data_IF_940858189838
#
_entry.id   IF_940858189838
#
_cell.length_a   1.000
_cell.length_b   1.000
_cell.length_c   1.000
_cell.angle_alpha   90.00
_cell.angle_beta   90.00
_cell.angle_gamma   90.00
#
_symmetry.space_group_name_H-M   'P 1'
#
loop_
_entity.id
_entity.type
_entity.pdbx_description
1 polymer ?
#
# COMPACT_ATOMS: atom_id res chain seq x y z
N UNK A 1 -34.13 49.97 -43.69
CA UNK A 1 -32.81 50.65 -43.23
C UNK A 1 -31.72 51.63 -43.77
N UNK A 2 -31.27 52.80 -43.19
CA UNK A 2 -29.81 53.36 -43.81
C UNK A 2 -28.70 52.59 -43.88
N UNK A 3 -27.78 53.31 -44.28
CA UNK A 3 -26.41 52.49 -44.78
C UNK A 3 -26.01 52.28 -43.66
N UNK A 4 -25.71 53.37 -42.82
CA UNK A 4 -24.59 53.02 -41.18
C UNK A 4 -25.88 52.23 -40.39
N UNK A 5 -27.11 51.98 -40.40
CA UNK A 5 -27.70 50.96 -39.43
C UNK A 5 -27.90 49.49 -40.20
N UNK A 6 -27.32 49.47 -41.83
CA UNK A 6 -26.96 48.12 -42.48
C UNK A 6 -25.31 47.32 -42.23
N UNK A 7 -23.96 48.61 -42.26
CA UNK A 7 -23.26 48.27 -41.65
C UNK A 7 -23.11 47.79 -40.25
N UNK A 8 -24.16 48.65 -38.98
CA UNK A 8 -23.66 48.52 -37.97
C UNK A 8 -24.84 46.64 -37.18
N UNK A 9 -25.94 46.65 -38.34
CA UNK A 9 -26.79 45.30 -38.30
C UNK A 9 -25.94 44.25 -38.65
N UNK A 10 -24.87 44.08 -40.10
CA UNK A 10 -24.33 43.19 -40.01
C UNK A 10 -23.18 42.93 -39.33
N UNK A 11 -22.09 43.67 -39.01
CA UNK A 11 -21.03 43.79 -37.52
C UNK A 11 -21.43 42.95 -36.61
N UNK A 12 -22.98 43.52 -36.07
CA UNK A 12 -23.73 42.86 -35.07
C UNK A 12 -23.65 40.92 -35.29
N UNK A 13 -24.26 40.90 -36.21
CA UNK A 13 -24.90 39.54 -36.74
C UNK A 13 -23.46 38.74 -37.35
N UNK A 14 -22.20 39.35 -37.56
CA UNK A 14 -20.80 38.75 -37.91
C UNK A 14 -20.20 38.31 -36.81
N UNK A 15 -20.08 39.14 -35.39
CA UNK A 15 -19.70 38.59 -33.99
C UNK A 15 -20.75 37.74 -33.36
N UNK A 16 -22.12 37.83 -34.02
CA UNK A 16 -22.72 36.76 -33.42
C UNK A 16 -22.99 35.35 -34.02
N UNK A 17 -22.41 35.10 -35.32
CA UNK A 17 -21.87 34.03 -35.64
C UNK A 17 -20.59 33.40 -35.31
N UNK A 18 -19.94 34.30 -34.90
CA UNK A 18 -18.43 34.19 -34.52
C UNK A 18 -18.53 33.53 -32.55
N UNK A 19 -19.38 34.24 -32.28
CA UNK A 19 -20.02 33.64 -30.85
C UNK A 19 -20.37 32.48 -31.16
N UNK A 20 -21.36 31.90 -31.41
CA UNK A 20 -22.01 30.34 -32.24
C UNK A 20 -20.74 29.49 -32.38
N UNK A 21 -20.44 29.73 -33.36
CA UNK A 21 -19.44 29.06 -34.08
C UNK A 21 -18.21 28.77 -32.72
N UNK A 22 -18.02 29.71 -32.30
CA UNK A 22 -17.15 28.93 -31.22
C UNK A 22 -18.02 28.45 -30.02
N UNK A 23 -18.71 28.27 -29.66
CA UNK A 23 -19.81 27.54 -28.37
C UNK A 23 -19.85 25.84 -29.41
N UNK A 24 -20.34 26.45 -30.69
CA UNK A 24 -20.56 25.08 -31.41
C UNK A 24 -18.89 23.89 -30.98
N UNK A 25 -18.27 24.56 -31.67
CA UNK A 25 -16.80 24.09 -31.44
C UNK A 25 -16.53 23.37 -29.70
N UNK A 26 -16.81 24.53 -28.77
CA UNK A 26 -16.32 24.05 -27.69
C UNK A 26 -17.16 22.65 -26.68
N UNK A 27 -18.51 22.88 -27.60
CA UNK A 27 -19.16 21.77 -27.05
C UNK A 27 -18.87 20.55 -27.72
N UNK A 28 -18.48 20.63 -29.22
CA UNK A 28 -17.50 18.97 -29.35
C UNK A 28 -16.29 18.72 -29.07
N UNK A 29 -15.55 19.74 -28.67
CA UNK A 29 -13.91 19.81 -27.71
C UNK A 29 -14.43 19.27 -25.91
N UNK A 30 -15.88 19.38 -25.54
CA UNK A 30 -16.14 18.91 -24.58
C UNK A 30 -16.26 17.01 -24.44
N UNK A 31 -15.31 16.96 -23.57
CA UNK A 31 -14.51 15.29 -22.92
C UNK A 31 -16.20 14.61 -23.30
N UNK A 32 -17.48 14.90 -22.51
CA UNK A 32 -18.53 14.19 -23.02
C UNK A 32 -18.92 13.49 -24.22
N UNK A 33 -18.56 14.40 -25.44
CA UNK A 33 -18.72 14.62 -26.43
C UNK A 33 -17.80 13.39 -27.38
N UNK A 34 -16.43 13.67 -27.05
CA UNK A 34 -15.31 12.81 -27.44
C UNK A 34 -15.62 11.80 -27.22
N UNK A 35 -16.18 11.25 -25.79
CA UNK A 35 -16.40 10.13 -25.31
C UNK A 35 -17.83 9.07 -25.92
N UNK A 36 -18.82 9.94 -26.18
CA UNK A 36 -19.56 9.33 -27.56
C UNK A 36 -19.13 9.23 -28.86
N UNK A 37 -18.13 9.96 -29.09
CA UNK A 37 -17.27 9.64 -30.49
C UNK A 37 -16.73 8.52 -31.04
N UNK A 38 -16.07 8.56 -29.45
CA UNK A 38 -14.47 7.19 -29.58
C UNK A 38 -15.22 6.11 -29.04
N UNK A 39 -16.67 5.61 -28.72
CA UNK A 39 -16.76 4.27 -28.09
C UNK A 39 -17.76 3.50 -28.89
N UNK A 40 -17.38 2.43 -28.62
CA UNK A 40 -19.09 1.12 -28.84
C UNK A 40 -19.83 1.31 -27.90
N UNK A 41 -20.81 2.25 -27.97
CA UNK A 41 -22.01 2.11 -27.38
C UNK A 41 -23.12 1.42 -27.34
N UNK A 42 -23.78 0.62 -26.28
CA UNK A 42 -24.66 0.08 -25.83
C UNK A 42 -25.76 0.35 -25.42
N UNK A 43 -26.93 -0.01 -25.20
CA UNK A 43 -28.38 0.56 -24.59
C UNK A 43 -28.63 1.99 -24.85
N UNK A 44 -28.97 2.71 -23.45
CA UNK A 44 -29.21 3.64 -23.18
C UNK A 44 -28.08 4.94 -23.49
N UNK A 45 -26.92 4.36 -22.66
CA UNK A 45 -25.52 5.57 -23.75
C UNK A 45 -25.69 5.50 -25.26
N UNK A 46 -25.75 4.37 -26.41
CA UNK A 46 -26.15 4.43 -27.04
C UNK A 46 -27.51 4.98 -27.61
N UNK A 47 -28.47 5.48 -27.19
CA UNK A 47 -29.60 5.93 -27.62
C UNK A 47 -29.19 7.76 -27.74
N UNK A 48 -28.46 8.07 -26.50
CA UNK A 48 -28.27 9.18 -26.23
C UNK A 48 -27.25 10.21 -27.15
N UNK A 49 -26.21 9.11 -27.34
CA UNK A 49 -25.26 8.99 -29.00
C UNK A 49 -25.85 9.57 -30.23
N UNK A 50 -27.15 8.82 -30.27
CA UNK A 50 -27.76 8.77 -31.41
C UNK A 50 -28.60 9.84 -31.86
N UNK A 51 -29.12 10.49 -30.55
CA UNK A 51 -30.12 11.76 -30.30
C UNK A 51 -28.95 12.80 -30.50
N UNK A 52 -27.87 12.84 -29.79
CA UNK A 52 -27.00 14.17 -29.72
C UNK A 52 -26.34 14.73 -31.47
N UNK A 53 -26.09 13.58 -31.75
CA UNK A 53 -25.59 13.45 -33.38
C UNK A 53 -26.90 13.66 -34.09
N UNK A 54 -27.32 13.23 -33.90
CA UNK A 54 -28.81 13.98 -34.30
C UNK A 54 -29.16 15.56 -34.55
N UNK A 55 -28.92 16.02 -33.12
CA UNK A 55 -29.48 17.35 -32.87
C UNK A 55 -28.14 18.25 -33.37
N UNK A 56 -26.37 17.67 -33.37
CA UNK A 56 -25.54 18.40 -33.29
C UNK A 56 -24.90 18.41 -35.10
N UNK A 57 -25.85 17.39 -36.15
CA UNK A 57 -26.13 17.55 -37.12
C UNK A 57 -26.62 19.25 -37.54
N UNK A 58 -27.87 18.92 -37.04
CA UNK A 58 -28.91 19.89 -37.24
C UNK A 58 -28.39 21.00 -36.99
N UNK A 59 -28.45 21.24 -35.49
CA UNK A 59 -26.92 22.91 -35.22
C UNK A 59 -26.48 23.01 -36.38
N UNK A 60 -25.63 22.11 -36.57
CA UNK A 60 -24.57 22.76 -37.71
C UNK A 60 -25.17 22.96 -39.03
N UNK A 61 -26.25 22.36 -39.58
CA UNK A 61 -26.91 23.08 -40.77
C UNK A 61 -27.41 24.17 -40.41
N UNK A 62 -28.24 24.36 -39.43
CA UNK A 62 -28.91 26.00 -38.97
C UNK A 62 -27.83 27.30 -39.37
N UNK A 63 -26.75 26.60 -38.45
CA UNK A 63 -25.61 27.64 -38.24
C UNK A 63 -24.58 27.67 -39.75
N UNK A 64 -24.69 26.97 -40.95
CA UNK A 64 -24.24 26.66 -42.16
C UNK A 64 -25.30 27.83 -43.19
N UNK A 65 -26.58 27.37 -42.90
CA UNK A 65 -27.61 28.37 -43.36
C UNK A 65 -27.45 29.63 -42.81
N UNK A 66 -27.47 30.08 -41.72
CA UNK A 66 -27.09 31.23 -41.05
C UNK A 66 -26.08 32.15 -41.69
N UNK A 67 -25.06 31.48 -41.80
CA UNK A 67 -23.48 31.64 -42.09
C UNK A 67 -23.77 32.13 -43.78
N UNK A 68 -24.54 31.51 -44.45
CA UNK A 68 -24.58 31.80 -45.76
C UNK A 68 -25.70 32.86 -46.07
N UNK A 69 -26.62 33.16 -45.36
CA UNK A 69 -27.36 34.48 -45.69
C UNK A 69 -26.39 35.61 -45.14
N UNK A 70 -25.72 35.72 -43.69
CA UNK A 70 -24.82 36.77 -44.25
C UNK A 70 -23.41 36.71 -44.94
N UNK A 71 -23.12 35.82 -45.61
CA UNK A 71 -22.03 35.31 -46.43
C UNK A 71 -22.87 36.48 -47.65
N UNK A 72 -24.17 35.95 -48.15
CA UNK A 72 -24.49 36.75 -48.92
C UNK A 72 -24.58 38.22 -48.93
N UNK A 73 -25.31 39.03 -47.69
CA UNK A 73 -25.20 40.42 -47.05
C UNK A 73 -23.76 41.23 -46.85
N UNK A 74 -22.75 40.47 -46.75
CA UNK A 74 -21.59 41.09 -46.99
C UNK A 74 -21.01 41.12 -48.96
N UNK A 75 -21.22 39.62 -49.14
CA UNK A 75 -20.79 40.08 -50.58
C UNK A 75 -21.65 41.02 -51.33
N UNK A 76 -22.97 41.49 -51.01
CA UNK A 76 -23.61 42.52 -51.75
C UNK A 76 -23.05 43.75 -51.16
N UNK A 77 -22.72 44.03 -50.21
CA UNK A 77 -21.82 45.00 -49.63
C UNK A 77 -20.56 45.30 -50.06
N UNK A 78 -19.92 44.76 -50.29
CA UNK A 78 -18.07 44.40 -50.25
C UNK A 78 -18.35 45.00 -52.29
N UNK A 79 -19.50 44.70 -52.62
CA UNK A 79 -19.77 44.72 -54.03
C UNK A 79 -20.23 46.20 -54.44
N UNK A 80 -20.76 46.82 -53.57
CA UNK A 80 -21.25 48.04 -53.47
C UNK A 80 -21.12 48.76 -52.45
N UNK A 81 -19.89 49.41 -52.47
CA UNK A 81 -19.56 50.74 -51.84
C UNK A 81 -20.08 52.11 -50.91
N UNK A 82 -21.51 52.37 -52.28
CA UNK A 82 -22.49 52.37 -52.18
C UNK A 82 -23.78 52.19 -52.64
N UNK A 83 -24.14 51.89 -51.59
CA UNK A 83 -25.84 50.92 -52.24
C UNK A 83 -26.95 51.65 -52.57
N UNK A 84 -27.49 52.13 -53.77
CA UNK A 84 -28.80 52.37 -53.93
C UNK A 84 -29.68 51.77 -52.97
N UNK A 85 -30.84 52.02 -53.31
CA UNK A 85 -32.37 51.68 -52.56
C UNK A 85 -32.56 50.44 -52.71
N UNK A 86 -32.62 49.84 -53.95
CA UNK A 86 -33.16 48.31 -54.30
C UNK A 86 -31.95 47.70 -53.36
N UNK A 87 -30.57 47.95 -53.26
CA UNK A 87 -29.25 47.14 -52.76
C UNK A 87 -30.02 47.22 -50.94
N UNK A 88 -30.00 48.43 -50.90
CA UNK A 88 -30.56 48.46 -49.34
C UNK A 88 -31.82 47.64 -48.98
N UNK A 89 -32.63 47.79 -49.38
CA UNK A 89 -33.97 47.26 -49.45
C UNK A 89 -33.81 45.18 -49.66
N UNK A 90 -32.79 45.16 -50.05
CA UNK A 90 -32.54 44.09 -50.42
C UNK A 90 -31.52 43.09 -49.12
N UNK A 91 -30.82 44.16 -48.59
CA UNK A 91 -29.96 43.98 -47.14
C UNK A 91 -31.37 44.08 -46.41
N UNK A 92 -32.30 44.66 -46.37
CA UNK A 92 -32.84 45.14 -45.36
C UNK A 92 -33.52 43.61 -45.35
N UNK A 93 -33.66 42.92 -46.60
CA UNK A 93 -34.55 41.72 -46.44
C UNK A 93 -33.94 40.38 -45.96
N UNK A 94 -32.23 40.35 -46.14
CA UNK A 94 -31.43 39.46 -45.82
C UNK A 94 -31.55 39.83 -43.77
N UNK A 95 -31.25 40.30 -44.16
CA UNK A 95 -30.74 41.04 -42.12
C UNK A 95 -31.92 40.94 -41.17
N UNK A 96 -32.92 41.72 -41.87
CA UNK A 96 -34.24 41.31 -40.64
C UNK A 96 -35.36 40.52 -41.32
N UNK A 97 -35.26 40.36 -43.00
CA UNK A 97 -36.22 39.38 -43.13
C UNK A 97 -36.51 37.67 -43.55
N UNK A 98 -37.25 37.06 -43.69
CA UNK A 98 -37.02 35.74 -43.74
C UNK A 98 -36.27 35.05 -44.71
N UNK A 99 -35.05 35.56 -44.43
CA UNK A 99 -33.57 34.28 -45.56
C UNK A 99 -32.64 33.64 -45.06
N UNK A 100 -33.17 32.32 -44.17
CA UNK A 100 -32.52 31.55 -43.82
C UNK A 100 -33.60 30.18 -44.43
N UNK A 101 -33.56 29.90 -45.29
CA UNK A 101 -34.20 28.99 -45.78
C UNK A 101 -33.79 27.33 -45.94
N UNK A 102 -34.50 26.90 -45.04
CA UNK A 102 -34.55 25.52 -44.82
C UNK A 102 -34.57 24.32 -45.79
N UNK A 103 -33.92 23.30 -45.58
CA UNK A 103 -34.40 22.23 -46.90
C UNK A 103 -35.79 22.20 -46.89
N UNK A 104 -36.44 21.74 -47.69
CA UNK A 104 -38.43 21.11 -47.99
C UNK A 104 -38.10 19.68 -46.86
N UNK A 105 -38.82 19.43 -46.32
CA UNK A 105 -39.30 18.59 -45.90
C UNK A 105 -39.47 17.53 -47.26
N UNK A 106 -39.02 16.48 -47.32
CA UNK A 106 -39.76 15.32 -48.15
C UNK A 106 -40.84 14.90 -48.15
N UNK A 107 -42.18 15.43 -48.60
CA UNK A 107 -43.70 14.96 -48.56
C UNK A 107 -43.82 13.94 -48.64
N UNK A 108 -43.97 12.59 -48.33
CA UNK A 108 -44.07 11.23 -48.77
C UNK A 108 -45.24 11.42 -50.14
N UNK A 109 -45.37 10.47 -50.85
CA UNK A 109 -45.98 10.68 -52.06
C UNK A 109 -47.48 10.83 -51.94
N UNK A 110 -47.95 10.51 -51.00
CA UNK A 110 -49.52 10.03 -50.68
C UNK A 110 -49.60 11.33 -50.58
N UNK A 111 -48.77 12.72 -50.00
CA UNK A 111 -49.31 13.52 -49.54
C UNK A 111 -48.76 14.88 -50.64
N UNK A 112 -48.07 14.28 -51.91
CA UNK A 112 -47.94 15.62 -53.16
C UNK A 112 -48.99 15.85 -53.88
N UNK A 113 -49.17 16.70 -54.08
CA UNK A 113 -50.22 17.31 -55.05
C UNK A 113 -49.57 18.22 -56.47
N UNK A 114 -50.29 17.89 -57.71
CA UNK A 114 -49.35 18.55 -58.52
C UNK A 114 -48.69 19.90 -58.78
N UNK A 115 -49.60 20.62 -58.31
CA UNK A 115 -48.78 21.94 -57.87
C UNK A 115 -47.98 22.56 -56.62
N UNK A 116 -47.98 21.37 -55.42
CA UNK A 116 -47.37 21.85 -54.43
C UNK A 116 -45.91 21.86 -54.98
N UNK A 117 -45.59 22.81 -54.76
CA UNK A 117 -43.71 23.20 -54.66
C UNK A 117 -43.66 22.84 -53.46
N UNK A 118 -42.44 22.06 -53.33
CA UNK A 118 -41.88 22.12 -52.02
C UNK A 118 -41.01 23.40 -51.25
N UNK A 119 -42.14 24.38 -50.89
CA UNK A 119 -41.49 25.22 -49.86
C UNK A 119 -40.80 25.17 -48.69
N UNK A 120 -39.67 25.32 -48.18
CA UNK A 120 -38.66 25.07 -47.24
C UNK A 120 -39.52 26.47 -46.28
N UNK A 121 -39.26 25.37 -45.15
CA UNK A 121 -39.68 27.11 -43.78
C UNK A 121 -38.84 27.83 -44.21
N UNK A 122 -38.94 28.96 -44.25
CA UNK A 122 -38.06 30.25 -43.81
C UNK A 122 -38.26 30.99 -42.99
N UNK A 123 -36.66 31.29 -42.31
CA UNK A 123 -36.18 31.87 -41.19
C UNK A 123 -36.00 33.24 -41.16
N UNK A 124 -36.36 34.18 -40.11
CA UNK A 124 -35.26 35.10 -40.08
C UNK A 124 -33.99 35.03 -39.56
N UNK A 125 -32.92 35.25 -38.76
CA UNK A 125 -31.41 35.11 -38.76
C UNK A 125 -31.89 34.84 -37.26
N UNK A 126 -32.81 35.78 -36.70
CA UNK A 126 -33.23 35.46 -35.40
C UNK A 126 -33.97 34.40 -34.98
N UNK A 127 -34.78 33.63 -35.44
CA UNK A 127 -35.70 33.15 -35.29
C UNK A 127 -34.63 31.47 -35.35
N UNK A 128 -33.63 31.54 -36.28
CA UNK A 128 -33.25 30.70 -36.55
C UNK A 128 -31.94 30.19 -35.40
N UNK A 129 -31.50 31.50 -34.94
CA UNK A 129 -31.06 31.67 -33.55
C UNK A 129 -32.00 31.24 -32.23
N UNK A 130 -33.18 31.66 -32.07
CA UNK A 130 -33.95 31.20 -31.13
C UNK A 130 -34.36 29.50 -31.14
N UNK A 131 -33.71 29.09 -32.51
CA UNK A 131 -34.12 27.82 -32.67
C UNK A 131 -33.40 26.62 -32.35
N UNK A 132 -31.78 27.37 -32.80
CA UNK A 132 -30.30 27.12 -32.73
C UNK A 132 -30.61 26.73 -30.58
N UNK A 133 -30.71 28.00 -29.95
CA UNK A 133 -30.65 28.03 -28.53
C UNK A 133 -31.00 26.60 -27.72
N UNK A 134 -32.07 26.03 -28.12
CA UNK A 134 -32.88 25.21 -27.46
C UNK A 134 -32.04 23.88 -27.59
N UNK A 135 -31.82 23.60 -28.81
CA UNK A 135 -30.93 22.50 -29.60
C UNK A 135 -29.53 22.47 -28.77
N UNK A 136 -29.15 23.44 -28.45
CA UNK A 136 -27.70 23.48 -28.07
C UNK A 136 -27.55 22.92 -26.75
N UNK A 137 -28.54 24.14 -25.61
CA UNK A 137 -28.62 23.67 -24.14
C UNK A 137 -29.38 22.19 -24.12
N UNK A 138 -30.05 21.20 -24.75
CA UNK A 138 -30.43 20.16 -24.85
C UNK A 138 -28.93 19.58 -24.99
N UNK A 139 -28.05 19.57 -26.04
CA UNK A 139 -27.03 19.07 -26.38
C UNK A 139 -26.48 19.32 -25.02
N UNK A 140 -25.67 20.60 -24.80
CA UNK A 140 -24.88 20.99 -23.95
C UNK A 140 -24.96 19.81 -22.45
N UNK A 141 -26.22 19.68 -21.79
CA UNK A 141 -27.08 19.10 -21.00
C UNK A 141 -26.80 17.98 -21.03
N UNK A 142 -27.03 16.99 -21.96
CA UNK A 142 -26.86 15.74 -22.04
C UNK A 142 -25.41 15.31 -21.83
N UNK A 143 -24.74 15.93 -22.59
CA UNK A 143 -23.10 15.66 -22.77
C UNK A 143 -22.27 15.96 -21.83
N UNK A 144 -22.76 16.93 -20.56
CA UNK A 144 -22.81 17.59 -19.32
C UNK A 144 -22.52 16.53 -18.35
N UNK A 145 -23.91 15.80 -18.65
CA UNK A 145 -25.05 14.88 -17.35
C UNK A 145 -24.18 13.59 -17.49
N UNK A 146 -23.75 13.24 -19.06
CA UNK A 146 -22.94 11.73 -19.51
C UNK A 146 -21.66 11.79 -18.89
N UNK A 147 -20.96 12.88 -19.15
CA UNK A 147 -19.70 13.36 -18.57
C UNK A 147 -19.38 13.00 -17.01
N UNK A 148 -20.41 13.46 -16.48
CA UNK A 148 -20.46 13.49 -14.84
C UNK A 148 -20.60 12.34 -14.54
N UNK A 149 -21.59 11.41 -15.47
CA UNK A 149 -21.83 9.85 -14.93
C UNK A 149 -20.90 9.11 -15.00
N UNK A 150 -20.23 9.34 -15.99
CA UNK A 150 -18.73 8.28 -16.80
C UNK A 150 -17.81 8.39 -16.02
N UNK A 151 -17.09 9.51 -15.57
CA UNK A 151 -16.11 10.35 -15.09
C UNK A 151 -16.24 9.79 -12.96
N UNK A 152 -17.29 9.78 -12.54
CA UNK A 152 -17.50 9.15 -11.81
C UNK A 152 -17.78 7.55 -11.42
N UNK A 153 -18.10 7.12 -12.44
CA UNK A 153 -18.47 5.56 -12.78
C UNK A 153 -17.07 5.09 -12.72
N UNK A 154 -15.91 5.77 -13.64
CA UNK A 154 -14.29 5.44 -14.24
C UNK A 154 -13.47 5.68 -13.12
N UNK A 155 -13.58 6.90 -11.84
CA UNK A 155 -13.06 6.61 -10.72
C UNK A 155 -13.68 5.70 -9.68
N UNK A 156 -14.78 5.35 -9.80
CA UNK A 156 -14.63 4.63 -8.75
C UNK A 156 -14.19 3.12 -8.77
N UNK A 157 -14.78 2.57 -10.56
CA UNK A 157 -13.73 1.49 -11.11
C UNK A 157 -12.08 1.14 -10.59
N UNK A 158 -11.74 2.21 -11.07
CA UNK A 158 -10.18 2.39 -10.62
C UNK A 158 -9.98 1.98 -9.16
N UNK A 159 -10.79 2.89 -8.16
CA UNK A 159 -10.62 2.26 -6.59
C UNK A 159 -10.70 0.89 -6.60
N UNK A 160 -11.97 0.36 -7.33
CA UNK A 160 -12.09 -1.42 -6.98
C UNK A 160 -10.61 -2.41 -7.72
N UNK A 161 -10.56 -1.81 -8.88
CA UNK A 161 -9.47 -2.24 -9.16
C UNK A 161 -8.19 -2.64 -8.72
N UNK A 162 -7.99 -1.66 -7.93
CA UNK A 162 -6.63 -0.81 -7.23
C UNK A 162 -6.63 -1.80 -5.63
N UNK A 163 -7.92 -2.34 -5.08
CA UNK A 163 -8.38 -3.23 -4.02
C UNK A 163 -8.34 -4.69 -4.87
N UNK A 164 -8.57 -4.89 -5.79
CA UNK A 164 -8.44 -6.50 -6.58
C UNK A 164 -7.28 -6.50 -6.62
N UNK A 165 -6.22 -5.57 -7.02
CA UNK A 165 -4.90 -5.79 -7.51
C UNK A 165 -4.10 -6.10 -6.05
N UNK A 166 -4.63 -5.62 -4.69
CA UNK A 166 -4.08 -5.58 -3.58
C UNK A 166 -4.21 -7.29 -3.44
N UNK A 167 -5.69 -7.68 -2.89
CA UNK A 167 -6.01 -8.82 -2.65
C UNK A 167 -5.26 -10.12 -3.52
N UNK A 168 -5.00 -9.76 -5.12
CA UNK A 168 -4.01 -10.79 -5.79
C UNK A 168 -2.61 -10.76 -5.01
N UNK A 169 -2.14 -9.42 -5.00
CA UNK A 169 -0.97 -9.88 -4.24
C UNK A 169 -0.55 -10.44 -3.23
N UNK A 170 -1.80 -10.29 -2.05
CA UNK A 170 -1.64 -10.95 -0.67
C UNK A 170 -2.01 -12.34 -1.10
N UNK A 171 -3.31 -13.01 -1.78
CA UNK A 171 -3.05 -14.33 -2.26
C UNK A 171 -1.43 -15.16 -3.38
N UNK A 172 -1.32 -14.49 -3.95
CA UNK A 172 0.11 -14.99 -4.33
C UNK A 172 1.16 -14.75 -3.49
N UNK A 173 1.08 -14.38 -2.34
CA UNK A 173 1.83 -14.19 -1.11
C UNK A 173 2.30 -15.46 -0.10
N UNK A 174 0.88 -15.64 -0.44
CA UNK A 174 0.06 -16.80 0.66
C UNK A 174 -0.10 -18.50 -0.16
N UNK A 175 -0.07 -18.10 -1.15
CA UNK A 175 0.02 -19.48 -2.19
C UNK A 175 -0.97 -19.98 -1.96
N UNK A 176 -2.21 -19.40 -2.01
CA UNK A 176 -3.86 -20.23 -2.39
C UNK A 176 -4.84 -19.87 -3.43
N UNK A 177 -5.56 -20.28 -3.32
CA UNK A 177 -7.13 -19.65 -4.10
C UNK A 177 -8.16 -19.70 -3.18
N UNK A 178 -8.73 -18.44 -3.18
CA UNK A 178 -9.56 -18.26 -2.76
C UNK A 178 -11.12 -17.96 -3.85
N UNK A 179 -11.96 -18.93 -3.53
CA UNK A 179 -13.03 -18.87 -4.84
C UNK A 179 -14.24 -18.27 -4.19
N UNK A 180 -13.84 -17.27 -2.94
CA UNK A 180 -14.57 -15.94 -2.99
C UNK A 180 -13.93 -14.67 -3.98
N UNK A 181 -12.87 -14.58 -4.33
CA UNK A 181 -12.30 -13.73 -5.08
C UNK A 181 -12.40 -13.98 -6.73
N UNK A 182 -12.59 -15.12 -7.34
CA UNK A 182 -13.34 -15.44 -8.16
C UNK A 182 -14.53 -14.63 -8.93
N UNK A 183 -15.27 -15.38 -7.77
CA UNK A 183 -16.85 -14.22 -8.08
C UNK A 183 -16.54 -12.94 -7.83
N UNK A 184 -15.91 -12.27 -6.62
CA UNK A 184 -15.82 -10.80 -7.38
C UNK A 184 -15.05 -10.42 -8.23
N UNK A 185 -14.26 -11.15 -8.93
CA UNK A 185 -13.71 -10.39 -9.95
C UNK A 185 -14.42 -10.53 -11.09
N UNK A 186 -15.13 -11.51 -11.35
CA UNK A 186 -16.25 -12.35 -12.45
C UNK A 186 -16.82 -10.88 -12.15
N UNK A 187 -17.58 -10.56 -10.96
CA UNK A 187 -18.19 -9.37 -10.89
C UNK A 187 -18.15 -7.92 -10.95
N UNK A 188 -16.61 -8.20 -10.66
CA UNK A 188 -16.05 -6.60 -11.59
C UNK A 188 -15.85 -6.18 -12.96
N UNK A 189 -15.55 -8.01 -13.28
CA UNK A 189 -15.54 -7.68 -15.11
C UNK A 189 -16.21 -7.42 -15.56
N UNK A 190 -18.12 -7.89 -15.26
CA UNK A 190 -19.13 -7.84 -15.85
C UNK A 190 -19.45 -5.93 -15.82
N UNK A 191 -19.47 -5.78 -14.56
CA UNK A 191 -19.76 -4.21 -14.35
C UNK A 191 -18.44 -3.08 -14.97
N UNK A 192 -17.44 -3.72 -14.99
CA UNK A 192 -16.65 -2.70 -16.07
C UNK A 192 -16.67 -2.90 -17.37
N UNK A 193 -17.25 -3.88 -17.99
CA UNK A 193 -18.02 -4.32 -19.41
C UNK A 193 -19.19 -2.93 -19.06
N UNK A 194 -19.90 -3.31 -18.81
CA UNK A 194 -20.82 -1.95 -18.40
C UNK A 194 -20.81 -0.57 -18.42
N UNK A 195 -19.74 -0.39 -17.55
CA UNK A 195 -19.30 1.06 -17.46
C UNK A 195 -18.68 1.67 -18.73
N UNK A 196 -17.98 0.65 -19.31
CA UNK A 196 -17.29 1.24 -20.87
C UNK A 196 -18.55 1.19 -21.61
N UNK A 197 -19.48 0.33 -21.98
CA UNK A 197 -20.67 0.40 -23.23
C UNK A 197 -21.51 0.76 -22.53
N UNK A 198 -22.44 1.09 -21.77
CA UNK A 198 -23.52 1.40 -21.50
C UNK A 198 -23.33 2.36 -19.99
N UNK A 199 -22.52 3.24 -19.92
CA UNK A 199 -22.75 4.24 -18.15
C UNK A 199 -23.98 4.64 -17.78
N UNK A 200 -25.32 4.93 -19.25
CA UNK A 200 -26.06 5.40 -17.93
C UNK A 200 -26.96 4.14 -17.90
N UNK A 201 -26.88 3.23 -17.97
CA UNK A 201 -27.42 1.83 -17.41
C UNK A 201 -27.02 2.04 -15.92
N UNK A 202 -26.22 2.92 -15.97
CA UNK A 202 -26.02 3.03 -14.34
C UNK A 202 -26.25 4.22 -13.63
N UNK A 203 -27.04 4.84 -14.53
CA UNK A 203 -27.29 6.52 -13.78
C UNK A 203 -28.52 6.31 -13.23
N UNK A 204 -28.88 7.09 -12.01
CA UNK A 204 -30.57 7.33 -11.65
C UNK A 204 -30.29 8.99 -11.03
N UNK A 205 -31.38 9.46 -11.52
CA UNK A 205 -31.68 10.95 -11.69
C UNK A 205 -30.63 11.79 -12.20
N UNK A 206 -30.03 11.40 -12.96
CA UNK A 206 -28.75 12.16 -13.72
C UNK A 206 -27.45 11.95 -12.56
N UNK A 207 -27.54 10.85 -11.50
CA UNK A 207 -26.27 10.71 -10.76
C UNK A 207 -25.53 9.22 -11.06
N UNK A 208 -24.34 8.75 -10.82
CA UNK A 208 -23.90 7.59 -10.76
C UNK A 208 -24.61 6.97 -10.04
N UNK A 209 -24.56 5.52 -10.20
CA UNK A 209 -25.40 4.25 -9.29
C UNK A 209 -23.74 3.63 -8.96
N UNK A 210 -23.23 3.79 -7.81
CA UNK A 210 -22.05 3.20 -7.78
C UNK A 210 -22.36 2.12 -7.01
N UNK A 211 -23.40 1.51 -6.70
CA UNK A 211 -24.05 0.42 -5.41
C UNK A 211 -23.32 -0.85 -5.73
N UNK A 212 -23.47 -1.21 -7.33
CA UNK A 212 -22.99 -2.44 -7.51
C UNK A 212 -21.06 -3.06 -7.16
N UNK A 213 -20.71 -1.35 -7.54
CA UNK A 213 -19.00 -1.33 -7.32
C UNK A 213 -18.62 -1.12 -5.95
N UNK A 214 -19.03 -0.66 -5.00
CA UNK A 214 -19.16 -0.33 -3.89
C UNK A 214 -19.72 -1.99 -2.76
N UNK A 215 -20.72 -2.84 -4.05
CA UNK A 215 -20.78 -4.51 -3.06
C UNK A 215 -19.66 -4.75 -3.42
N UNK A 216 -18.54 -4.91 -4.65
CA UNK A 216 -17.31 -5.30 -5.00
C UNK A 216 -16.68 -5.16 -4.24
N UNK A 217 -16.08 -3.67 -4.23
CA UNK A 217 -15.43 -3.25 -3.29
C UNK A 217 -15.48 -3.59 -2.06
N UNK A 218 -16.65 -3.56 -0.86
CA UNK A 218 -17.05 -3.94 -0.14
C UNK A 218 -16.42 -5.63 0.41
N UNK A 219 -17.18 -6.43 -0.48
CA UNK A 219 -16.58 -7.79 -0.24
C UNK A 219 -14.91 -7.99 -0.87
N UNK A 220 -14.11 -7.37 -1.79
CA UNK A 220 -13.07 -7.33 -1.68
C UNK A 220 -11.60 -7.00 -0.26
N UNK A 221 -12.60 -6.03 0.25
CA UNK A 221 -11.62 -5.18 1.48
C UNK A 221 -12.13 -6.02 2.51
N UNK A 222 -13.27 -7.15 2.67
CA UNK A 222 -13.29 -7.87 3.82
C UNK A 222 -12.54 -9.63 3.34
N UNK A 223 -12.03 -9.55 2.31
CA UNK A 223 -11.49 -10.91 1.75
C UNK A 223 -9.81 -10.04 2.17
N UNK A 224 -9.40 -9.03 1.73
CA UNK A 224 -8.08 -8.65 2.10
C UNK A 224 -7.59 -8.51 3.33
N UNK A 225 -8.57 -8.18 4.29
CA UNK A 225 -8.74 -7.65 5.91
C UNK A 225 -8.13 -9.03 6.27
N UNK A 226 -9.30 -10.12 6.04
CA UNK A 226 -8.98 -11.81 5.90
C UNK A 226 -7.62 -12.36 5.88
N UNK A 227 -6.71 -12.07 4.27
CA UNK A 227 -5.70 -12.80 3.57
C UNK A 227 -4.41 -11.74 4.71
N UNK A 228 -4.40 -10.44 5.43
CA UNK A 228 -3.73 -9.42 6.01
C UNK A 228 -3.79 -10.07 7.80
N UNK A 229 -5.11 -10.53 7.66
CA UNK A 229 -4.28 -11.31 8.88
C UNK A 229 -3.83 -12.50 8.78
N UNK A 230 -4.23 -13.92 8.10
CA UNK A 230 -3.50 -14.90 7.73
C UNK A 230 -2.09 -14.94 7.07
N UNK A 231 -1.81 -13.71 6.44
CA UNK A 231 0.05 -13.32 6.47
C UNK A 231 0.79 -13.10 8.00
N UNK A 232 -0.43 -11.96 8.85
CA UNK A 232 0.60 -11.58 9.70
C UNK A 232 0.46 -12.90 10.90
N UNK A 233 -0.46 -13.73 10.59
CA UNK A 233 -0.61 -15.17 11.58
C UNK A 233 1.18 -16.09 11.18
N UNK A 234 1.17 -15.66 9.73
CA UNK A 234 2.15 -16.74 9.06
C UNK A 234 3.61 -16.15 9.36
N UNK A 235 3.51 -15.39 9.54
CA UNK A 235 5.51 -14.14 9.91
C UNK A 235 5.57 -14.07 11.03
N UNK A 236 4.38 -14.01 12.39
CA UNK A 236 4.40 -14.06 13.75
C UNK A 236 4.77 -15.79 13.68
N UNK A 237 4.83 -16.15 13.25
CA UNK A 237 4.49 -18.02 13.53
C UNK A 237 6.43 -18.46 13.06
N UNK A 238 6.59 -17.64 11.99
CA UNK A 238 8.21 -17.86 11.03
C UNK A 238 9.08 -17.08 12.10
N UNK A 239 8.34 -15.68 12.52
CA UNK A 239 9.40 -15.10 13.19
C UNK A 239 9.46 -15.78 14.84
N UNK A 240 8.85 -16.20 15.30
CA UNK A 240 8.82 -17.44 16.27
C UNK A 240 10.08 -18.20 15.95
N UNK A 241 9.94 -19.17 15.03
CA UNK A 241 10.78 -20.25 14.97
C UNK A 241 11.85 -19.74 14.77
N UNK A 242 11.97 -18.81 14.28
CA UNK A 242 13.37 -17.54 14.05
C UNK A 242 13.94 -17.46 15.38
N UNK A 243 13.16 -17.40 16.53
CA UNK A 243 13.61 -16.97 17.86
C UNK A 243 14.02 -18.15 18.12
N UNK A 244 13.23 -19.30 18.39
CA UNK A 244 13.78 -20.14 19.34
C UNK A 244 15.10 -20.98 18.57
N UNK A 245 15.34 -20.73 17.19
CA UNK A 245 16.65 -21.07 16.38
C UNK A 245 17.51 -20.22 16.69
N UNK A 246 17.73 -18.96 17.59
CA UNK A 246 18.91 -18.23 17.89
C UNK A 246 19.06 -18.27 19.45
N UNK A 247 17.64 -18.91 20.38
CA UNK A 247 18.18 -19.29 21.54
C UNK A 247 18.90 -20.32 21.37
N UNK A 248 18.56 -21.03 20.93
CA UNK A 248 19.23 -22.59 20.49
C UNK A 248 20.81 -22.71 20.33
N UNK A 249 21.17 -21.74 19.54
CA UNK A 249 22.37 -21.06 19.03
C UNK A 249 23.25 -20.53 20.10
N UNK A 250 22.64 -19.74 20.92
CA UNK A 250 23.39 -19.50 22.07
C UNK A 250 23.36 -20.67 23.29
N UNK A 251 22.28 -21.68 23.65
CA UNK A 251 22.23 -22.22 24.19
C UNK A 251 23.67 -23.24 23.57
N UNK A 252 23.92 -23.48 22.50
CA UNK A 252 25.07 -24.35 22.03
C UNK A 252 26.40 -24.04 22.57
N UNK A 253 26.33 -22.46 22.27
CA UNK A 253 27.90 -21.56 22.96
C UNK A 253 27.90 -21.52 24.01
N UNK A 254 26.64 -21.45 25.02
CA UNK A 254 26.93 -21.49 26.33
C UNK A 254 27.40 -22.94 26.84
N UNK A 255 26.57 -24.17 26.38
CA UNK A 255 27.17 -25.58 26.47
C UNK A 255 28.26 -26.21 26.35
N UNK A 256 29.45 -25.36 25.00
CA UNK A 256 30.69 -25.15 24.69
C UNK A 256 30.95 -24.33 25.82
N UNK A 257 30.75 -23.63 26.02
CA UNK A 257 32.00 -22.47 27.13
C UNK A 257 31.87 -23.27 28.51
N UNK A 258 30.19 -24.25 28.49
CA UNK A 258 30.97 -24.70 30.21
C UNK A 258 31.41 -26.15 29.80
N UNK A 259 31.70 -26.70 28.91
CA UNK A 259 32.78 -27.67 28.64
C UNK A 259 34.36 -27.12 28.52
N UNK A 260 34.61 -26.46 27.85
CA UNK A 260 35.35 -25.68 27.94
C UNK A 260 36.18 -25.11 29.57
N UNK A 261 35.19 -24.28 30.37
CA UNK A 261 35.79 -23.78 31.64
C UNK A 261 36.12 -25.44 32.55
N UNK A 262 34.89 -26.13 32.30
CA UNK A 262 35.16 -27.06 33.01
C UNK A 262 36.46 -27.96 32.84
N UNK A 263 36.98 -27.97 31.39
CA UNK A 263 38.37 -28.53 31.35
C UNK A 263 39.51 -28.01 31.71
N UNK A 264 39.26 -26.37 31.64
CA UNK A 264 40.11 -25.72 32.09
C UNK A 264 40.53 -25.72 33.91
N UNK A 265 39.12 -25.83 34.86
CA UNK A 265 38.98 -26.61 36.21
C UNK A 265 39.52 -27.60 36.05
N UNK A 266 39.27 -28.80 35.12
CA UNK A 266 40.06 -30.19 35.61
C UNK A 266 41.37 -30.02 35.75
N UNK A 267 42.16 -29.21 34.55
CA UNK A 267 43.59 -29.01 34.52
C UNK A 267 44.36 -27.91 35.71
N UNK A 268 43.80 -27.14 35.98
CA UNK A 268 44.09 -26.11 37.08
C UNK A 268 43.82 -26.18 38.70
N UNK A 269 42.92 -27.09 39.21
CA UNK A 269 42.31 -27.26 40.60
C UNK A 269 42.36 -29.26 40.81
N UNK A 270 43.16 -29.41 41.85
CA UNK A 270 42.81 -30.88 42.42
C UNK A 270 41.78 -31.07 42.63
N UNK A 271 41.39 -32.48 41.98
CA UNK A 271 40.26 -32.81 42.36
C UNK A 271 38.71 -32.06 42.82
N UNK A 272 38.66 -31.21 41.67
CA UNK A 272 37.14 -30.69 41.97
C UNK A 272 36.02 -31.45 42.16
N UNK A 273 34.88 -31.44 42.89
CA UNK A 273 33.63 -31.66 42.69
C UNK A 273 32.95 -30.38 41.71
N UNK A 274 32.51 -31.16 40.35
CA UNK A 274 31.66 -30.59 39.20
C UNK A 274 30.69 -31.11 39.45
N UNK A 275 29.35 -29.93 38.57
CA UNK A 275 28.27 -30.33 38.45
C UNK A 275 28.44 -31.37 36.90
N UNK A 276 27.55 -32.42 36.53
CA UNK A 276 26.86 -32.22 35.45
C UNK A 276 26.67 -31.48 34.00
N UNK A 277 27.21 -31.56 33.26
CA UNK A 277 27.03 -30.28 32.08
C UNK A 277 25.82 -30.78 31.60
N UNK A 278 24.96 -29.13 31.53
CA UNK A 278 23.57 -30.17 30.43
C UNK A 278 24.55 -30.10 28.79
N UNK A 279 23.60 -30.95 28.03
CA UNK A 279 23.22 -31.72 26.72
C UNK A 279 22.27 -31.23 26.10
N UNK A 280 21.31 -30.19 26.07
CA UNK A 280 20.00 -29.90 25.95
C UNK A 280 19.60 -29.36 24.38
N UNK A 281 20.79 -29.23 23.77
CA UNK A 281 20.88 -28.03 22.49
C UNK A 281 20.65 -29.47 21.67
N UNK A 282 21.08 -30.44 21.41
CA UNK A 282 20.66 -31.02 20.21
C UNK A 282 19.70 -31.83 20.18
N UNK A 283 19.08 -32.43 21.22
CA UNK A 283 17.58 -32.71 21.40
C UNK A 283 16.50 -31.55 21.42
N UNK A 284 17.11 -30.17 21.57
CA UNK A 284 15.40 -28.86 21.25
C UNK A 284 15.90 -28.58 20.09
N UNK A 285 17.17 -28.89 19.25
CA UNK A 285 17.48 -28.95 17.76
C UNK A 285 16.29 -29.87 16.52
N UNK A 286 16.37 -31.18 17.51
CA UNK A 286 15.98 -32.11 16.69
C UNK A 286 13.98 -32.12 16.84
N UNK A 287 13.79 -31.76 18.05
CA UNK A 287 11.96 -31.17 18.20
C UNK A 287 12.02 -29.71 17.47
N UNK A 288 12.58 -28.94 17.21
CA UNK A 288 12.29 -27.62 16.53
C UNK A 288 12.66 -27.99 14.88
N UNK A 289 13.40 -29.12 14.37
CA UNK A 289 13.22 -30.02 13.16
C UNK A 289 11.83 -30.53 13.04
N UNK A 290 11.38 -30.98 14.24
CA UNK A 290 10.19 -32.04 14.22
C UNK A 290 9.03 -31.22 13.70
N UNK A 291 8.75 -29.92 14.71
CA UNK A 291 8.08 -29.03 14.50
C UNK A 291 7.70 -28.47 13.09
N UNK A 292 8.80 -27.79 12.40
CA UNK A 292 9.18 -27.26 10.75
C UNK A 292 9.12 -28.28 9.68
N UNK A 293 8.56 -28.91 10.07
CA UNK A 293 8.57 -30.33 9.21
C UNK A 293 7.23 -30.18 7.63
N UNK A 294 7.19 -29.90 6.96
CA UNK A 294 6.18 -29.17 6.08
C UNK A 294 4.93 -30.83 6.31
N UNK A 295 3.91 -30.65 6.81
CA UNK A 295 3.00 -31.36 6.89
C UNK A 295 2.03 -31.49 5.58
N UNK A 296 2.33 -32.65 4.72
CA UNK A 296 1.97 -32.71 3.66
C UNK A 296 0.11 -33.73 4.11
N UNK A 297 -0.42 -32.93 3.93
CA UNK A 297 -2.16 -33.01 4.15
C UNK A 297 -2.59 -32.47 5.92
N UNK A 298 -3.59 -31.80 5.77
CA UNK A 298 -4.81 -31.27 6.53
C UNK A 298 -3.81 -30.76 7.89
N UNK A 299 -3.66 -29.62 8.14
CA UNK A 299 -5.00 -28.92 9.20
C UNK A 299 -6.21 -27.94 9.37
N UNK A 300 -6.83 -28.05 8.65
CA UNK A 300 -8.28 -27.03 8.85
C UNK A 300 -8.29 -26.97 10.70
N UNK A 301 -7.58 -25.66 11.08
CA UNK A 301 -8.09 -24.87 12.04
C UNK A 301 -7.27 -25.70 13.39
N UNK A 302 -7.80 -26.90 13.53
CA UNK A 302 -7.43 -27.13 14.90
C UNK A 302 -5.57 -27.77 14.97
N UNK A 303 -5.32 -27.97 13.76
CA UNK A 303 -3.63 -28.43 14.21
C UNK A 303 -3.10 -27.44 14.21
N UNK A 304 -3.40 -26.17 14.35
CA UNK A 304 -2.83 -24.53 14.11
C UNK A 304 -2.43 -24.54 15.55
N UNK A 305 -3.21 -24.51 16.41
CA UNK A 305 -3.57 -24.27 18.20
C UNK A 305 -2.10 -25.51 18.63
N UNK A 306 -2.30 -26.59 18.04
CA UNK A 306 -1.17 -27.89 18.62
C UNK A 306 0.26 -27.08 18.23
N UNK A 307 0.32 -26.58 17.36
CA UNK A 307 1.38 -26.31 16.55
C UNK A 307 2.07 -25.03 17.25
N UNK A 308 1.04 -23.93 17.73
CA UNK A 308 1.38 -23.03 18.35
C UNK A 308 2.12 -23.13 19.98
N UNK A 309 1.04 -24.21 20.64
CA UNK A 309 1.40 -24.81 21.81
C UNK A 309 3.11 -25.21 21.44
N UNK A 310 3.32 -26.30 20.97
CA UNK A 310 4.70 -26.81 21.08
C UNK A 310 5.76 -25.42 20.27
N UNK A 311 5.02 -24.22 20.03
CA UNK A 311 6.63 -23.31 19.80
C UNK A 311 6.39 -23.38 21.23
N UNK A 312 5.53 -22.44 21.60
CA UNK A 312 5.71 -22.01 22.97
C UNK A 312 6.11 -23.05 24.47
N UNK A 313 5.98 -24.70 24.10
CA UNK A 313 7.27 -25.06 24.56
C UNK A 313 8.59 -25.03 24.34
N UNK A 314 8.54 -25.21 23.23
CA UNK A 314 10.14 -25.09 22.80
C UNK A 314 10.63 -23.83 23.06
N UNK A 315 10.38 -22.61 23.29
CA UNK A 315 10.58 -20.89 23.64
C UNK A 315 11.11 -20.91 25.58
N UNK A 316 9.95 -21.74 26.01
CA UNK A 316 10.41 -22.32 27.51
C UNK A 316 11.41 -22.52 27.58
N UNK A 317 11.42 -23.97 27.20
CA UNK A 317 12.70 -25.07 27.13
C UNK A 317 14.04 -24.68 26.41
N UNK A 318 13.79 -23.84 25.36
CA UNK A 318 15.03 -23.56 25.40
C UNK A 318 15.54 -22.64 26.11
N UNK A 319 15.15 -21.45 26.61
CA UNK A 319 15.36 -20.42 27.64
C UNK A 319 15.90 -20.92 28.92
N UNK A 320 14.52 -21.64 29.28
CA UNK A 320 15.32 -22.26 30.80
C UNK A 320 16.54 -23.54 30.56
N UNK A 321 16.69 -24.07 29.33
CA UNK A 321 18.03 -24.71 29.57
C UNK A 321 19.20 -23.97 29.14
N UNK A 322 19.31 -22.71 28.46
CA UNK A 322 20.29 -21.94 28.18
C UNK A 322 20.46 -21.15 29.67
N UNK A 323 19.62 -21.00 30.64
CA UNK A 323 19.78 -20.19 31.87
C UNK A 323 20.01 -21.34 32.75
N UNK A 324 20.17 -22.23 32.41
CA UNK A 324 20.89 -23.88 33.34
C UNK A 324 22.23 -23.65 33.11
N UNK A 325 22.38 -24.04 32.13
CA UNK A 325 23.90 -23.72 31.25
C UNK A 325 24.65 -22.43 31.92
N UNK A 326 24.57 -20.85 31.80
CA UNK A 326 25.10 -20.55 32.44
C UNK A 326 25.39 -20.14 33.83
N UNK A 327 24.25 -20.60 34.73
CA UNK A 327 24.24 -21.07 35.89
C UNK A 327 25.46 -22.07 35.94
N UNK A 328 25.42 -23.25 35.23
CA UNK A 328 26.14 -24.08 35.71
C UNK A 328 27.93 -23.86 35.00
N UNK A 329 28.05 -22.98 34.26
CA UNK A 329 29.28 -22.28 33.37
C UNK A 329 29.98 -21.29 35.34
N UNK A 330 29.10 -20.85 35.54
CA UNK A 330 29.17 -19.95 36.31
C UNK A 330 29.40 -20.48 37.82
N UNK A 331 29.14 -21.46 38.03
CA UNK A 331 29.50 -22.61 39.34
C UNK A 331 30.78 -22.79 39.03
N UNK A 332 30.74 -23.41 38.13
CA UNK A 332 32.47 -24.01 37.69
C UNK A 332 33.52 -23.18 37.61
N UNK A 333 32.92 -22.07 36.87
CA UNK A 333 34.06 -20.70 36.99
C UNK A 333 34.34 -20.46 38.83
N UNK A 334 33.52 -20.25 39.47
CA UNK A 334 33.46 -19.80 40.66
C UNK A 334 35.07 -20.59 41.37
N UNK A 335 35.37 -22.27 41.01
CA UNK A 335 36.22 -22.68 41.65
C UNK A 335 37.47 -21.81 41.17
N UNK A 336 37.72 -21.26 39.82
CA UNK A 336 38.91 -20.56 39.11
C UNK A 336 38.92 -19.20 40.02
N UNK A 337 38.00 -18.65 40.16
CA UNK A 337 37.66 -17.66 40.97
C UNK A 337 38.37 -17.48 42.12
N UNK A 338 37.67 -18.46 42.88
CA UNK A 338 37.89 -18.91 44.47
C UNK A 338 39.85 -19.18 44.71
N UNK A 339 40.28 -19.55 43.52
CA UNK A 339 41.82 -19.55 43.54
C UNK A 339 42.54 -18.29 43.22
N UNK A 340 42.39 -17.88 42.51
CA UNK A 340 42.58 -16.02 42.29
C UNK A 340 42.17 -15.07 43.66
N UNK A 341 40.97 -14.67 44.31
CA UNK A 341 40.69 -14.53 45.42
C UNK A 341 41.91 -15.30 46.51
N UNK A 342 41.81 -16.63 46.65
CA UNK A 342 42.74 -16.89 47.61
C UNK A 342 44.34 -16.45 47.28
N UNK A 343 44.90 -16.42 45.91
CA UNK A 343 46.36 -15.86 45.39
C UNK A 343 46.05 -14.09 45.90
N UNK A 344 45.22 -13.06 45.62
CA UNK A 344 45.04 -11.98 45.83
C UNK A 344 45.39 -11.66 47.22
N UNK A 345 44.73 -12.59 48.36
CA UNK A 345 44.50 -12.59 49.97
C UNK A 345 46.11 -13.15 50.06
N UNK A 346 46.71 -13.60 49.63
CA UNK A 346 47.87 -14.27 50.16
C UNK A 346 48.88 -13.02 50.48
N UNK A 347 48.68 -12.52 49.41
CA UNK A 347 49.92 -11.19 48.36
C UNK A 347 49.24 -9.79 49.93
N UNK A 348 47.98 -9.84 49.85
CA UNK A 348 47.73 -8.33 50.65
C UNK A 348 47.97 -9.00 51.98
N UNK A 349 48.04 -10.37 52.63
CA UNK A 349 48.63 -10.66 53.51
C UNK A 349 50.43 -10.38 54.24
N UNK A 350 50.90 -11.19 53.03
CA UNK A 350 52.31 -10.62 52.71
C UNK A 350 52.50 -9.29 53.10
N UNK A 351 52.27 -8.13 52.60
CA UNK A 351 51.98 -6.71 52.68
C UNK A 351 51.78 -6.38 54.22
N UNK A 352 51.08 -6.92 54.79
CA UNK A 352 50.51 -6.99 55.82
C UNK A 352 51.86 -6.86 57.00
N UNK A 353 51.66 -8.09 56.64
CA UNK A 353 53.42 -8.46 57.95
C UNK A 353 53.95 -8.22 57.54
N UNK A 354 54.64 -7.29 56.22
CA UNK A 354 55.59 -6.86 55.93
C UNK A 354 55.55 -5.48 56.68
N UNK A 355 54.29 -4.56 56.53
CA UNK A 355 54.43 -3.66 57.00
C UNK A 355 54.07 -3.74 58.98
N UNK A 356 54.07 -4.75 59.32
CA UNK A 356 54.00 -5.16 60.79
C UNK A 356 55.40 -4.92 61.09
N UNK A 357 56.57 -5.00 60.36
CA UNK A 357 57.83 -5.21 60.93
C UNK A 357 58.28 -7.04 60.70
N UNK A 358 57.51 -7.80 60.94
CA UNK A 358 57.67 -9.45 60.22
C UNK A 358 57.98 -9.63 58.85
N UNK A 359 59.13 -9.02 58.50
CA UNK A 359 59.36 -9.27 56.69
C UNK A 359 59.97 -10.54 56.98
N UNK A 360 61.56 -10.35 57.91
CA UNK A 360 62.26 -11.74 58.61
C UNK A 360 62.06 -12.30 58.97
N UNK A 361 60.85 -12.76 59.51
CA UNK A 361 60.65 -14.01 60.63
C UNK A 361 60.27 -14.81 59.45
N UNK A 362 61.68 -15.97 60.17
CA UNK A 362 61.53 -17.45 59.27
C UNK A 362 60.35 -18.22 59.26
N UNK A 363 59.66 -18.33 60.49
CA UNK A 363 58.51 -19.13 60.35
C UNK A 363 57.20 -18.51 59.37
N UNK A 364 56.63 -17.06 59.62
CA UNK A 364 55.65 -16.73 58.58
C UNK A 364 55.90 -16.82 57.72
N UNK A 365 57.54 -16.77 57.26
CA UNK A 365 58.02 -16.69 55.41
C UNK A 365 57.77 -18.25 55.63
N UNK A 366 58.29 -19.46 56.04
CA UNK A 366 57.85 -21.07 55.99
C UNK A 366 56.26 -21.16 55.39
N UNK A 367 55.57 -20.67 56.28
CA UNK A 367 54.02 -20.25 56.41
C UNK A 367 53.71 -19.47 54.77
N UNK A 368 53.79 -18.88 54.33
CA UNK A 368 53.95 -18.08 53.08
C UNK A 368 54.20 -18.58 51.88
N UNK A 369 55.52 -19.49 52.01
CA UNK A 369 56.02 -20.05 50.42
C UNK A 369 55.11 -21.21 50.73
N UNK A 370 54.96 -22.19 52.01
CA UNK A 370 54.10 -23.56 51.87
C UNK A 370 52.26 -22.78 50.94
N UNK A 371 51.77 -21.95 51.50
CA UNK A 371 50.60 -21.43 51.18
C UNK A 371 51.07 -21.08 49.82
N UNK A 372 51.77 -20.12 49.20
CA UNK A 372 52.60 -19.79 47.87
C UNK A 372 52.61 -21.06 46.85
N UNK A 373 53.60 -22.20 47.00
CA UNK A 373 53.50 -23.30 46.62
C UNK A 373 52.32 -23.70 46.45
N UNK A 374 51.12 -24.23 47.26
CA UNK A 374 50.50 -24.65 47.16
C UNK A 374 49.03 -24.09 46.15
N UNK A 375 49.21 -22.59 46.21
CA UNK A 375 48.41 -21.99 45.23
C UNK A 375 49.13 -21.47 43.78
N UNK A 376 50.06 -21.74 43.69
CA UNK A 376 50.97 -21.93 42.46
C UNK A 376 50.82 -23.09 41.63
N UNK A 377 51.29 -23.97 42.27
CA UNK A 377 50.84 -25.39 41.63
C UNK A 377 49.82 -25.69 41.03
N UNK A 378 50.17 -26.42 39.60
CA UNK A 378 48.46 -27.04 38.71
C UNK A 378 48.94 -28.32 38.78
N UNK A 379 47.80 -28.99 39.13
CA UNK A 379 46.41 -28.61 39.77
C UNK A 379 46.85 -28.23 41.06
N UNK A 380 46.01 -27.30 41.43
CA UNK A 380 46.16 -26.45 42.80
C UNK A 380 44.82 -27.36 44.12
N UNK A 381 45.27 -27.88 44.89
CA UNK A 381 44.67 -27.94 46.08
C UNK A 381 43.61 -26.92 46.74
N UNK A 382 42.65 -26.48 46.15
CA UNK A 382 41.57 -25.20 47.02
C UNK A 382 41.88 -25.66 49.00
N UNK A 383 41.33 -26.78 48.94
CA UNK A 383 41.17 -27.08 50.43
C UNK A 383 42.30 -27.03 50.95
N UNK A 384 43.58 -27.42 50.45
CA UNK A 384 44.66 -27.34 51.31
C UNK A 384 45.48 -25.99 51.62
N UNK A 385 45.10 -25.34 50.54
CA UNK A 385 45.75 -23.72 49.94
C UNK A 385 44.67 -22.91 50.83
N UNK A 386 43.43 -23.06 51.33
CA UNK A 386 42.43 -22.15 52.12
C UNK A 386 43.50 -22.21 53.44
N UNK A 387 43.72 -24.14 53.67
CA UNK A 387 44.06 -24.11 55.45
C UNK A 387 45.23 -23.33 55.54
N UNK A 388 46.13 -23.39 54.69
CA UNK A 388 47.65 -23.03 54.61
C UNK A 388 47.28 -21.40 54.87
N UNK A 389 46.40 -20.72 53.97
CA UNK A 389 46.29 -19.29 53.86
C UNK A 389 45.90 -18.99 55.03
N UNK A 390 45.03 -19.58 56.02
CA UNK A 390 43.95 -19.23 57.04
C UNK A 390 45.27 -19.31 58.08
N UNK A 391 46.03 -20.39 58.45
CA UNK A 391 47.45 -20.95 59.47
C UNK A 391 48.16 -19.50 59.18
N UNK A 392 48.32 -19.30 57.71
CA UNK A 392 49.08 -17.47 57.71
C UNK A 392 48.78 -16.26 58.21
N UNK A 393 47.58 -16.42 57.70
CA UNK A 393 46.38 -15.09 58.38
C UNK A 393 46.63 -15.57 60.01
N UNK A 394 46.04 -15.99 60.63
CA UNK A 394 46.49 -16.53 62.57
C UNK A 394 47.87 -16.22 62.86
N UNK A 395 48.86 -16.50 62.02
CA UNK A 395 50.02 -16.87 62.52
C UNK A 395 50.82 -15.36 62.60
N UNK A 396 49.86 -14.18 61.78
CA UNK A 396 50.38 -12.95 61.86
C UNK A 396 49.62 -12.10 62.89
N UNK A 397 48.22 -12.87 62.90
CA UNK A 397 47.46 -11.72 64.23
C UNK A 397 47.82 -12.27 65.43
N UNK A 398 48.51 -13.19 65.63
CA UNK A 398 48.92 -13.70 66.55
C UNK A 398 50.32 -12.86 67.60
N UNK A 399 51.02 -12.43 66.01
CA UNK A 399 52.44 -12.15 66.53
C UNK A 399 52.08 -10.50 66.41
N UNK A 400 50.75 -10.00 65.69
CA UNK A 400 50.54 -8.58 65.93
C UNK A 400 50.33 -8.11 67.38
N UNK A 401 49.40 -9.25 67.86
CA UNK A 401 48.94 -9.25 69.53
C UNK A 401 49.63 -9.27 70.38
N UNK A 402 51.26 -10.16 70.26
CA UNK A 402 51.87 -10.36 71.00
C UNK A 402 53.62 -8.87 70.82
N UNK A 403 52.89 -8.16 70.05
CA UNK A 403 53.94 -7.01 70.13
C UNK A 403 53.24 -5.85 70.66
N UNK A 404 52.14 -6.05 71.22
CA UNK A 404 51.49 -4.87 71.76
C UNK A 404 51.33 -5.12 73.34
N UNK A 405 51.97 -6.00 73.24
CA UNK A 405 53.28 -6.37 75.16
C UNK A 405 54.05 -5.90 75.32
#
# INVERSE_FOLDING_TARGET
MSRDEADASLARLLDEKERIGAALLELEAHQGYQLLEGAALDGETLRVQSDVRSRMAYLWLLFDLYGRVLGAAEDLRARHGRPGQAQLAELTRLLDGPSVELPAKEVPLERRTLLSVPSGETLTLRAAVDRMTPLYEEVAQAVAGLDTVWSTLLSRLAEVEAERRAVDELLASLGGVEPGFDRLRAELEDVAATVRADPLALARDGLADTARLDGVRTGLAALRRTLEEAERLRDGFSGRIRGVAGALELLREAEAEARAVRDEVRAKIAAPVLPDLPASAAALADRLAAVTRPRSGAARGAGWNDVAARVADLERAADTALARARETTGVIRGLLDRREELRGRLRAYQVKAARLGHAEDAELARIYEQARELLWTSPCDLRRATVALTGYQQAITSRAKGADR
#
